data_IF_772146093365
#
_entry.id   IF_772146093365
#
_cell.length_a   1.000
_cell.length_b   1.000
_cell.length_c   1.000
_cell.angle_alpha   90.00
_cell.angle_beta   90.00
_cell.angle_gamma   90.00
#
_symmetry.space_group_name_H-M   'P 1'
#
loop_
_entity.id
_entity.type
_entity.pdbx_description
1 polymer ?
#
# COMPACT_ATOMS: atom_id res chain seq x y z
N UNK A 1 -1.08 12.15 6.89
CA UNK A 1 -1.54 10.76 7.80
C UNK A 1 -2.54 10.18 7.40
N UNK A 2 -2.77 8.55 7.73
CA UNK A 2 -3.68 8.04 6.78
C UNK A 2 -4.64 8.08 8.09
N UNK A 3 -5.44 9.14 7.08
CA UNK A 3 -7.10 9.48 7.87
C UNK A 3 -8.16 10.01 7.01
N UNK A 4 -8.56 9.36 6.84
CA UNK A 4 -10.00 9.58 5.85
C UNK A 4 -11.09 11.12 5.96
N UNK A 5 -10.95 11.99 6.98
CA UNK A 5 -11.07 13.10 7.31
C UNK A 5 -10.50 14.04 6.07
N UNK A 6 -8.85 13.94 6.33
CA UNK A 6 -7.82 14.82 6.02
C UNK A 6 -8.21 14.49 4.06
N UNK A 7 -7.91 12.95 3.84
CA UNK A 7 -8.01 12.21 2.94
C UNK A 7 -9.38 13.12 1.58
N UNK A 8 -10.22 13.00 2.44
CA UNK A 8 -11.59 13.63 1.78
C UNK A 8 -11.02 14.71 1.30
N UNK A 9 -10.59 15.83 2.73
CA UNK A 9 -10.84 17.39 2.23
C UNK A 9 -9.73 17.75 0.79
N UNK A 10 -8.28 16.77 1.45
CA UNK A 10 -7.84 16.70 -0.05
C UNK A 10 -7.84 16.56 -1.16
N UNK A 11 -9.02 15.54 -1.35
CA UNK A 11 -9.87 15.65 -2.55
C UNK A 11 -10.82 16.51 -2.89
N UNK A 12 -11.54 17.07 -2.29
CA UNK A 12 -12.46 18.10 -2.65
C UNK A 12 -11.61 19.32 -2.94
N UNK A 13 -10.43 19.69 -2.25
CA UNK A 13 -9.45 20.59 -2.92
C UNK A 13 -8.44 20.30 -3.84
N UNK A 14 -8.27 19.23 -4.51
CA UNK A 14 -7.17 18.87 -5.19
C UNK A 14 -6.43 18.65 -5.29
N UNK A 15 -6.16 18.57 -4.10
CA UNK A 15 -4.34 18.07 -3.51
C UNK A 15 -3.74 16.74 -3.76
N UNK A 16 -2.43 17.18 -4.29
CA UNK A 16 -2.13 16.18 -4.95
C UNK A 16 -2.93 14.54 -5.54
N UNK A 17 -2.52 13.58 -5.63
CA UNK A 17 -2.58 12.55 -6.13
C UNK A 17 -2.58 11.02 -5.97
N UNK A 18 -1.81 11.26 -4.64
CA UNK A 18 -1.73 9.77 -4.63
C UNK A 18 -1.77 10.08 -2.57
N UNK A 19 -1.84 8.69 -2.11
CA UNK A 19 -1.66 8.81 -0.64
C UNK A 19 -0.59 7.29 0.16
N UNK A 20 0.32 7.96 0.79
CA UNK A 20 1.02 7.02 1.60
C UNK A 20 0.28 6.48 2.68
N UNK A 21 -0.13 4.77 2.60
CA UNK A 21 -0.90 4.51 3.42
C UNK A 21 -0.21 3.80 4.61
N UNK A 22 -0.04 4.06 5.71
CA UNK A 22 0.31 3.25 6.89
C UNK A 22 -0.72 2.81 7.76
N UNK A 23 -1.14 1.67 7.54
CA UNK A 23 -2.40 0.97 8.30
C UNK A 23 -2.35 1.61 10.14
N UNK A 24 -0.85 1.41 11.13
CA UNK A 24 -0.50 1.88 12.24
C UNK A 24 -0.86 3.12 12.66
N UNK A 25 -1.40 4.22 10.92
CA UNK A 25 -1.35 5.67 11.72
C UNK A 25 -2.98 5.86 11.87
N UNK A 26 -3.68 4.88 11.34
CA UNK A 26 -4.95 5.05 11.14
C UNK A 26 -5.78 3.99 12.51
N UNK A 27 -5.34 3.02 12.90
CA UNK A 27 -5.69 2.21 14.34
C UNK A 27 -6.05 0.62 13.57
N UNK A 28 -6.96 0.53 12.50
CA UNK A 28 -7.52 -1.03 12.45
C UNK A 28 -7.71 -1.09 10.66
N UNK A 29 -7.43 -2.35 10.73
CA UNK A 29 -7.37 -2.59 9.70
C UNK A 29 -8.57 -2.38 8.46
N UNK A 30 -9.67 -2.15 9.24
CA UNK A 30 -10.84 -1.89 8.58
C UNK A 30 -11.06 -0.20 8.16
N UNK A 31 -10.21 0.26 8.63
CA UNK A 31 -10.36 2.24 8.26
C UNK A 31 -9.05 2.26 7.25
N UNK A 32 -8.12 1.45 7.16
CA UNK A 32 -7.02 1.61 6.35
C UNK A 32 -7.79 1.05 5.07
N UNK A 33 -8.58 -0.12 5.02
CA UNK A 33 -9.08 -0.72 3.88
C UNK A 33 -10.39 0.54 3.28
N UNK A 34 -11.09 1.28 3.99
CA UNK A 34 -11.70 2.57 3.70
C UNK A 34 -10.94 3.58 3.25
N UNK A 35 -9.81 3.89 3.53
CA UNK A 35 -8.68 4.83 3.26
C UNK A 35 -8.46 4.75 1.97
N UNK A 36 -7.77 3.00 1.65
CA UNK A 36 -7.68 2.73 0.39
C UNK A 36 -8.82 2.82 -0.90
N UNK A 37 -10.17 2.68 -0.33
CA UNK A 37 -11.01 1.99 -0.88
C UNK A 37 -11.00 4.11 -1.83
N UNK A 38 -11.24 4.98 -0.55
CA UNK A 38 -11.61 6.48 -0.77
C UNK A 38 -10.50 6.86 -1.88
N UNK A 39 -9.29 6.87 -1.98
CA UNK A 39 -8.47 6.89 -2.51
C UNK A 39 -8.56 6.75 -4.16
N UNK A 40 -8.89 5.20 -4.19
CA UNK A 40 -9.01 4.72 -5.39
C UNK A 40 -9.75 5.32 -6.18
N UNK A 41 -11.87 5.68 -5.29
CA UNK A 41 -12.56 5.70 -6.26
C UNK A 41 -12.64 7.19 -6.58
N UNK A 42 -11.59 8.44 -5.61
CA UNK A 42 -11.17 9.46 -6.54
C UNK A 42 -9.95 9.30 -7.65
N UNK A 43 -9.69 8.43 -7.58
CA UNK A 43 -8.72 8.60 -8.89
C UNK A 43 -7.16 8.80 -8.08
N UNK A 44 -6.80 8.67 -7.21
CA UNK A 44 -5.75 8.88 -6.28
C UNK A 44 -5.23 7.20 -6.34
N UNK A 45 -3.49 7.36 -6.15
CA UNK A 45 -2.99 5.72 -6.23
C UNK A 45 -2.61 5.41 -4.53
N UNK A 46 -2.74 4.36 -4.02
CA UNK A 46 -2.50 4.00 -2.47
C UNK A 46 -0.95 3.52 -2.50
N UNK A 47 -0.10 4.03 -2.10
CA UNK A 47 1.19 3.43 -2.06
C UNK A 47 1.46 2.75 -0.52
N UNK A 48 0.93 1.34 -0.12
CA UNK A 48 1.24 0.80 1.08
C UNK A 48 2.28 0.99 1.12
N UNK A 49 2.58 1.49 3.02
CA UNK A 49 4.32 1.79 3.10
C UNK A 49 4.82 0.89 4.49
N UNK A 50 5.88 0.78 4.60
CA UNK A 50 6.50 0.86 6.60
C UNK A 50 6.64 2.11 7.25
N UNK A 51 6.77 1.43 8.14
CA UNK A 51 7.59 2.48 8.89
C UNK A 51 9.09 2.57 9.36
N UNK A 52 9.67 3.11 10.05
CA UNK A 52 11.24 3.08 10.17
C UNK A 52 11.68 2.45 11.17
N UNK A 53 10.83 2.03 12.21
CA UNK A 53 10.67 1.17 13.37
C UNK A 53 9.61 -0.11 12.26
N UNK A 54 10.62 -1.38 12.01
CA UNK A 54 9.66 -2.58 11.70
C UNK A 54 10.22 -3.78 12.08
N UNK A 55 9.15 -4.99 12.38
CA UNK A 55 9.63 -6.26 12.30
C UNK A 55 9.60 -7.01 11.62
N UNK A 56 9.70 -8.01 11.78
CA UNK A 56 9.11 -9.16 10.75
C UNK A 56 7.83 -9.78 10.34
N UNK A 57 7.13 -9.44 10.93
CA UNK A 57 5.51 -8.87 10.08
C UNK A 57 5.93 -8.73 8.72
N UNK A 58 4.97 -9.43 7.67
CA UNK A 58 4.71 -8.55 6.64
C UNK A 58 3.44 -8.69 5.58
N UNK A 59 2.47 -8.39 7.01
CA UNK A 59 1.44 -8.10 6.52
C UNK A 59 1.05 -7.10 5.61
N UNK A 60 2.10 -6.41 5.48
CA UNK A 60 1.93 -5.01 3.84
C UNK A 60 1.83 -5.55 3.00
N UNK A 61 2.33 -6.96 3.10
CA UNK A 61 3.21 -7.70 1.78
C UNK A 61 1.26 -7.85 1.19
N UNK A 62 1.00 -8.58 1.62
CA UNK A 62 -0.46 -9.38 1.88
C UNK A 62 -1.56 -7.87 1.70
N UNK A 63 -1.51 -7.00 2.42
CA UNK A 63 -2.40 -5.65 2.26
C UNK A 63 -2.35 -5.42 0.58
N UNK A 64 -1.18 -5.04 0.57
CA UNK A 64 -0.72 -4.40 -1.12
C UNK A 64 -1.42 -5.32 -1.82
N UNK A 65 -1.03 -6.58 -2.00
CA UNK A 65 -1.82 -7.52 -3.22
C UNK A 65 -3.11 -7.58 -3.41
N UNK A 66 -3.72 -7.95 -1.86
CA UNK A 66 -4.92 -8.44 -1.36
C UNK A 66 -6.15 -7.11 -1.78
N UNK A 67 -5.35 -6.02 -1.65
CA UNK A 67 -6.36 -4.44 -2.02
C UNK A 67 -5.75 -3.99 -3.29
N UNK A 68 -5.20 -4.85 -4.57
CA UNK A 68 -4.69 -4.09 -5.41
C UNK A 68 -3.97 -3.08 -5.40
N UNK A 69 -3.14 -2.14 -4.80
CA UNK A 69 -2.73 -0.86 -4.31
C UNK A 69 -1.83 -0.50 -5.40
N UNK A 70 -1.44 -1.55 -5.74
CA UNK A 70 -0.42 -1.52 -7.12
C UNK A 70 1.03 -0.66 -6.92
N UNK A 71 1.38 -0.30 -5.79
CA UNK A 71 3.13 0.38 -5.39
C UNK A 71 2.96 0.02 -4.03
N UNK A 72 4.01 -0.18 -3.33
CA UNK A 72 4.10 -0.76 -1.91
C UNK A 72 5.72 -0.30 -1.93
N UNK A 73 5.70 0.72 -0.46
CA UNK A 73 7.16 0.74 -0.41
C UNK A 73 7.51 0.34 1.27
N UNK A 74 8.23 -0.33 0.75
CA UNK A 74 8.89 -1.14 2.06
C UNK A 74 10.44 -1.48 2.10
N UNK A 75 11.15 -0.16 1.72
CA UNK A 75 12.55 -0.14 2.42
C UNK A 75 13.58 -0.78 1.54
N UNK A 76 14.65 -0.57 1.38
CA UNK A 76 16.36 -0.76 0.97
C UNK A 76 15.95 -2.61 1.12
N UNK A 77 16.96 -3.09 -0.23
CA UNK A 77 17.06 -4.47 -0.09
C UNK A 77 18.40 -5.10 0.66
N UNK A 78 18.36 -4.90 1.76
CA UNK A 78 19.23 -4.87 3.53
C UNK A 78 18.26 -4.85 4.17
N UNK A 79 18.76 -5.50 5.48
CA UNK A 79 17.85 -5.67 6.84
C UNK A 79 16.43 -6.82 6.77
N UNK A 80 16.73 -8.08 7.80
CA UNK A 80 15.28 -8.88 7.16
C UNK A 80 14.38 -8.65 7.69
N UNK A 81 14.09 -7.26 8.55
CA UNK A 81 12.65 -5.74 8.41
C UNK A 81 11.73 -5.78 7.38
N UNK A 82 12.87 -5.92 6.36
CA UNK A 82 12.58 -4.88 5.41
C UNK A 82 12.29 -6.17 4.05
N UNK A 83 13.51 -6.72 4.25
CA UNK A 83 13.62 -8.18 3.06
C UNK A 83 12.23 -9.19 3.30
N UNK A 84 11.96 -9.06 4.60
CA UNK A 84 10.45 -10.29 5.32
C UNK A 84 9.84 -10.31 4.41
N UNK A 85 9.31 -8.72 4.08
CA UNK A 85 7.81 -8.17 3.03
C UNK A 85 8.31 -8.68 1.38
N UNK A 86 9.22 -8.48 0.98
CA UNK A 86 9.97 -8.89 -0.15
C UNK A 86 9.90 -10.29 -0.40
N UNK A 87 10.38 -10.86 0.36
CA UNK A 87 10.10 -12.70 0.42
C UNK A 87 8.56 -12.82 0.45
N UNK A 88 7.91 -12.64 1.03
CA UNK A 88 6.46 -12.78 1.02
C UNK A 88 5.96 -12.38 -0.14
N UNK A 89 5.73 -11.18 -1.02
CA UNK A 89 5.88 -10.93 -2.33
C UNK A 89 5.88 -11.91 -3.38
N UNK A 90 7.26 -12.36 -3.35
CA UNK A 90 7.44 -13.61 -3.97
C UNK A 90 6.72 -14.91 -3.89
N UNK A 91 6.29 -14.95 -2.43
CA UNK A 91 5.40 -16.00 -2.00
C UNK A 91 4.37 -15.73 -2.73
N UNK A 92 3.32 -14.68 -2.39
CA UNK A 92 2.31 -14.64 -3.08
C UNK A 92 2.11 -14.59 -4.57
N UNK A 93 3.40 -13.89 -5.09
CA UNK A 93 3.66 -14.07 -6.93
C UNK A 93 3.39 -15.60 -7.14
N UNK A 94 4.81 -16.44 -6.40
CA UNK A 94 4.25 -17.50 -6.78
C UNK A 94 3.22 -19.08 -6.56
N UNK A 95 2.35 -18.30 -5.55
CA UNK A 95 1.09 -18.86 -5.19
C UNK A 95 0.14 -18.63 -6.57
N UNK A 96 0.12 -17.45 -6.86
CA UNK A 96 -1.23 -16.58 -7.87
C UNK A 96 -0.43 -17.60 -9.06
N UNK A 97 0.68 -17.55 -9.69
CA UNK A 97 1.14 -18.00 -10.62
C UNK A 97 0.83 -17.54 -11.98
N UNK A 98 -0.03 -17.87 -12.79
CA UNK A 98 -0.38 -17.12 -14.72
C UNK A 98 -1.80 -16.23 -13.96
N UNK A 99 -1.72 -16.23 -12.73
CA UNK A 99 -2.99 -15.34 -12.07
C UNK A 99 -1.98 -13.55 -11.67
N UNK A 100 -0.83 -13.44 -11.17
CA UNK A 100 -0.13 -13.02 -11.08
C UNK A 100 0.14 -11.68 -12.14
N UNK A 101 -0.69 -10.74 -11.60
CA UNK A 101 -0.01 -9.54 -12.70
C UNK A 101 1.01 -8.20 -12.17
N UNK A 102 1.63 -8.07 -12.18
CA UNK A 102 2.66 -6.78 -12.17
C UNK A 102 2.37 -5.57 -13.87
N UNK A 103 1.76 -4.77 -13.40
CA UNK A 103 1.70 -3.66 -13.95
C UNK A 103 2.70 -2.50 -14.19
N UNK A 104 3.87 -2.47 -14.04
CA UNK A 104 4.89 -1.58 -13.85
C UNK A 104 4.52 -0.30 -13.33
N UNK A 105 4.58 0.67 -14.88
CA UNK A 105 4.49 1.90 -15.05
C UNK A 105 2.76 1.94 -15.21
N UNK A 106 2.55 0.89 -15.47
CA UNK A 106 0.74 1.11 -15.51
C UNK A 106 0.09 2.05 -14.32
N UNK A 107 0.62 1.52 -13.04
CA UNK A 107 0.27 1.94 -11.58
C UNK A 107 0.61 3.16 -11.17
N UNK A 108 1.28 4.23 -12.10
CA UNK A 108 1.09 5.63 -12.23
C UNK A 108 0.19 6.48 -12.53
N UNK A 109 -0.49 7.21 -12.14
CA UNK A 109 -1.45 8.40 -11.93
C UNK A 109 -0.48 9.69 -12.40
N UNK A 110 -0.76 10.36 -13.68
CA UNK A 110 0.26 11.41 -14.48
C UNK A 110 0.57 11.03 -15.50
#
# INVERSE_FOLDING_TARGET
MTNTKILKEGIDKKIANSILIKFNQIGTLTETLEAIQMAKAAGYTAVISHRSGETEDSTIADLAVGTSAGQIKTGSLCRSDRVSKYNQLLRIEEQLGAKAKYNGRGEFRG
#
